data_IF_378085806605
#
_entry.id   IF_378085806605
#
_cell.length_a   1.000
_cell.length_b   1.000
_cell.length_c   1.000
_cell.angle_alpha   90.00
_cell.angle_beta   90.00
_cell.angle_gamma   90.00
#
_symmetry.space_group_name_H-M   'P 1'
#
loop_
_entity.id
_entity.type
_entity.pdbx_description
1 polymer ?
#
# COMPACT_ATOMS: atom_id res chain seq x y z
N UNK A 1 12.20 7.61 -39.51
CA UNK A 1 11.26 6.95 -38.54
C UNK A 1 10.07 7.87 -38.45
N UNK A 2 9.15 7.51 -38.33
CA UNK A 2 7.93 8.28 -37.33
C UNK A 2 7.87 7.92 -36.05
N UNK A 3 7.84 9.14 -35.13
CA UNK A 3 8.03 8.75 -33.34
C UNK A 3 6.06 9.61 -33.14
N UNK A 4 5.39 8.82 -32.46
CA UNK A 4 4.16 9.44 -31.68
C UNK A 4 4.24 10.50 -30.68
N UNK A 5 3.18 10.89 -30.39
CA UNK A 5 3.45 11.75 -29.08
C UNK A 5 3.88 11.28 -27.46
N UNK A 6 3.27 10.01 -27.65
CA UNK A 6 3.40 9.10 -26.58
C UNK A 6 4.84 7.97 -26.48
N UNK A 7 5.33 8.17 -27.49
CA UNK A 7 6.61 7.51 -27.88
C UNK A 7 8.21 8.40 -27.42
N UNK A 8 9.38 7.76 -26.50
CA UNK A 8 10.80 8.57 -26.71
C UNK A 8 11.44 7.40 -27.98
N UNK A 9 11.82 8.20 -29.03
CA UNK A 9 13.06 7.20 -30.12
C UNK A 9 14.14 7.64 -29.82
N UNK A 10 14.78 6.64 -29.34
CA UNK A 10 16.52 6.21 -28.81
C UNK A 10 17.45 6.19 -30.54
N UNK A 11 17.88 6.72 -31.08
CA UNK A 11 18.79 6.60 -32.17
C UNK A 11 19.83 6.08 -31.19
N UNK A 12 20.60 4.58 -31.91
CA UNK A 12 21.67 3.97 -31.37
C UNK A 12 22.39 4.43 -32.74
N UNK A 13 23.79 4.26 -32.46
CA UNK A 13 24.73 3.90 -33.75
C UNK A 13 25.72 2.76 -33.07
N UNK A 14 26.17 1.53 -33.43
CA UNK A 14 26.99 0.65 -33.12
C UNK A 14 26.67 0.45 -31.14
N UNK A 15 24.86 0.65 -30.66
CA UNK A 15 24.76 -0.23 -29.71
C UNK A 15 24.77 1.56 -28.50
N UNK A 16 25.65 2.60 -29.03
CA UNK A 16 25.59 4.06 -28.30
C UNK A 16 24.72 4.87 -28.51
N UNK A 17 24.42 5.59 -27.72
CA UNK A 17 23.20 6.71 -28.00
C UNK A 17 23.76 7.59 -28.92
N UNK A 18 22.81 7.94 -29.80
CA UNK A 18 23.75 8.94 -30.44
C UNK A 18 22.46 10.18 -30.27
N UNK A 19 21.10 10.24 -30.04
CA UNK A 19 20.05 11.23 -29.95
C UNK A 19 19.07 10.41 -29.24
N UNK A 20 18.23 11.40 -28.58
CA UNK A 20 16.85 10.80 -28.08
C UNK A 20 15.66 11.88 -28.60
N UNK A 21 15.26 11.53 -29.18
CA UNK A 21 13.85 12.25 -29.54
C UNK A 21 12.51 12.07 -28.92
N UNK A 22 11.90 13.43 -28.18
CA UNK A 22 11.49 13.50 -27.30
C UNK A 22 9.54 13.38 -28.17
N UNK A 23 9.80 14.33 -29.12
CA UNK A 23 8.22 14.88 -29.79
C UNK A 23 7.95 14.52 -30.86
N UNK A 24 6.83 14.38 -31.07
CA UNK A 24 6.08 13.46 -32.11
C UNK A 24 6.64 14.09 -33.29
N UNK A 25 7.18 13.20 -34.64
CA UNK A 25 7.21 14.07 -35.64
C UNK A 25 8.15 12.68 -36.83
N UNK A 26 8.36 13.57 -37.77
CA UNK A 26 9.46 12.46 -39.09
C UNK A 26 10.38 12.88 -38.70
N UNK A 27 11.35 11.76 -38.41
CA UNK A 27 13.04 11.94 -38.11
C UNK A 27 14.06 10.72 -38.79
N UNK A 28 14.91 11.80 -39.26
CA UNK A 28 15.97 10.76 -40.44
C UNK A 28 16.55 9.84 -39.61
N UNK A 29 17.05 8.95 -40.21
CA UNK A 29 17.92 7.86 -39.52
C UNK A 29 19.08 7.78 -40.72
N UNK A 30 20.37 7.10 -40.36
CA UNK A 30 21.24 6.92 -41.46
C UNK A 30 20.83 4.95 -41.68
N UNK A 31 20.57 5.07 -42.89
CA UNK A 31 20.28 3.30 -43.11
C UNK A 31 21.39 2.65 -42.83
N UNK A 32 21.98 1.26 -42.26
CA UNK A 32 22.69 0.74 -41.90
C UNK A 32 23.48 0.57 -40.52
N UNK A 33 23.28 2.18 -40.41
CA UNK A 33 24.56 2.49 -39.61
C UNK A 33 23.47 2.72 -38.31
N UNK A 34 22.35 3.23 -38.34
CA UNK A 34 21.85 3.44 -37.04
C UNK A 34 20.47 2.95 -37.10
N UNK A 35 20.15 2.50 -35.58
CA UNK A 35 18.96 1.76 -34.93
C UNK A 35 18.10 2.56 -34.28
N UNK A 36 16.85 2.89 -34.04
CA UNK A 36 16.28 3.05 -33.18
C UNK A 36 14.80 2.04 -32.33
N UNK A 37 14.97 2.63 -31.26
CA UNK A 37 14.27 2.07 -29.95
C UNK A 37 13.49 3.01 -29.97
N UNK A 38 11.97 2.39 -29.88
CA UNK A 38 11.13 3.22 -29.25
C UNK A 38 10.50 2.74 -27.85
N UNK A 39 10.00 3.79 -26.79
CA UNK A 39 10.14 3.32 -25.27
C UNK A 39 8.84 4.32 -25.45
N UNK A 40 8.27 3.56 -24.43
CA UNK A 40 6.89 4.03 -24.58
C UNK A 40 7.00 5.46 -23.27
N UNK A 41 6.40 6.52 -23.36
CA UNK A 41 6.44 7.67 -22.65
C UNK A 41 4.91 7.81 -21.67
N UNK A 42 4.16 6.47 -22.26
CA UNK A 42 2.66 6.55 -21.99
C UNK A 42 2.67 6.32 -20.01
N UNK A 43 1.75 6.12 -19.05
CA UNK A 43 1.91 5.28 -18.22
C UNK A 43 1.64 3.95 -18.24
N UNK A 44 2.36 3.11 -17.75
CA UNK A 44 2.34 1.65 -18.02
C UNK A 44 1.81 0.99 -16.85
N UNK A 45 0.39 0.13 -17.05
CA UNK A 45 -0.10 -0.62 -15.70
C UNK A 45 1.06 -2.05 -15.57
N UNK A 46 0.88 -2.42 -14.67
CA UNK A 46 1.96 -4.04 -14.53
C UNK A 46 1.40 -4.38 -12.90
N UNK A 47 0.52 -5.47 -12.94
CA UNK A 47 -0.60 -6.32 -12.21
C UNK A 47 0.77 -7.09 -11.87
N UNK A 48 1.34 -7.22 -10.34
CA UNK A 48 1.94 -7.82 -9.53
C UNK A 48 1.57 -9.47 -8.90
N UNK A 49 2.28 -10.40 -9.07
CA UNK A 49 1.50 -11.15 -8.43
C UNK A 49 1.50 -11.36 -6.88
N UNK A 50 0.32 -12.03 -6.16
CA UNK A 50 0.01 -11.62 -4.66
C UNK A 50 0.94 -12.25 -4.23
N UNK A 51 1.75 -12.42 -3.23
CA UNK A 51 2.86 -12.26 -1.70
C UNK A 51 2.57 -11.79 -0.69
N UNK A 52 3.53 -13.14 0.03
CA UNK A 52 3.19 -13.07 1.54
C UNK A 52 4.08 -11.64 2.54
N UNK A 53 3.43 -11.32 3.17
CA UNK A 53 4.06 -10.07 4.28
C UNK A 53 3.66 -10.41 5.33
N UNK A 54 4.45 -9.93 6.06
CA UNK A 54 4.72 -10.49 7.66
C UNK A 54 4.74 -8.66 8.10
N UNK A 55 3.50 -8.90 9.18
CA UNK A 55 3.51 -7.16 9.90
C UNK A 55 3.98 -7.47 11.20
N UNK A 56 4.67 -6.80 11.97
CA UNK A 56 5.34 -6.07 13.03
C UNK A 56 4.72 -7.26 14.56
N UNK A 57 3.98 -7.44 14.38
CA UNK A 57 3.06 -8.68 14.85
C UNK A 57 3.11 -10.21 14.60
N UNK A 58 4.02 -10.33 13.43
CA UNK A 58 4.47 -11.54 13.20
C UNK A 58 2.82 -12.57 12.59
N UNK A 59 1.86 -11.82 12.19
CA UNK A 59 0.34 -11.81 11.21
C UNK A 59 0.99 -12.03 9.72
N UNK A 60 0.84 -13.26 9.24
CA UNK A 60 1.32 -13.01 8.07
C UNK A 60 0.11 -12.93 6.60
N UNK A 61 0.32 -12.08 5.87
CA UNK A 61 -0.97 -11.22 4.78
C UNK A 61 -0.30 -11.73 3.44
N UNK A 62 -1.62 -11.72 3.06
CA UNK A 62 -1.17 -11.76 1.49
C UNK A 62 -1.44 -10.74 0.59
N UNK A 63 -0.63 -9.28 0.40
CA UNK A 63 -1.05 -8.60 -0.45
C UNK A 63 -0.81 -8.72 -2.07
N UNK A 64 -1.73 -8.14 -2.66
CA UNK A 64 -2.02 -8.27 -4.33
C UNK A 64 -2.17 -6.49 -4.39
N UNK A 65 -1.83 -6.33 -5.43
CA UNK A 65 -1.18 -4.79 -5.93
C UNK A 65 -0.77 -4.87 -7.34
N UNK A 66 -1.02 -3.38 -7.82
CA UNK A 66 -0.87 -3.13 -9.31
C UNK A 66 0.39 -1.74 -9.05
N UNK A 67 1.09 -1.88 -10.20
CA UNK A 67 2.17 -0.51 -10.02
C UNK A 67 1.57 0.40 -11.50
N UNK A 68 1.38 1.51 -11.72
CA UNK A 68 1.26 2.51 -12.73
C UNK A 68 2.69 3.14 -12.46
N UNK A 69 3.39 3.06 -13.97
CA UNK A 69 4.85 3.31 -13.88
C UNK A 69 4.83 4.04 -15.11
N UNK A 70 5.97 5.09 -15.67
CA UNK A 70 6.53 5.48 -16.75
C UNK A 70 7.80 6.07 -16.56
N UNK A 71 8.73 6.27 -17.78
CA UNK A 71 9.88 5.94 -18.04
C UNK A 71 10.13 7.66 -18.50
N UNK A 72 10.93 8.03 -17.40
CA UNK A 72 11.30 9.50 -17.27
C UNK A 72 12.51 9.74 -17.51
N UNK A 73 13.68 8.94 -17.96
CA UNK A 73 15.02 8.91 -18.25
C UNK A 73 15.18 8.18 -18.84
N UNK A 74 14.92 8.44 -20.44
CA UNK A 74 14.99 7.22 -21.39
C UNK A 74 16.22 6.67 -21.90
N UNK A 75 17.73 7.51 -21.43
CA UNK A 75 19.10 7.10 -21.47
C UNK A 75 19.14 6.19 -20.49
N UNK A 76 18.59 6.86 -19.16
CA UNK A 76 19.20 5.88 -17.98
C UNK A 76 18.44 4.79 -18.21
N UNK A 77 17.39 4.44 -18.59
CA UNK A 77 16.17 3.15 -19.17
C UNK A 77 16.47 2.47 -19.81
N UNK A 78 17.30 2.96 -21.12
CA UNK A 78 17.83 1.86 -22.35
C UNK A 78 19.81 1.49 -21.32
N UNK A 79 20.23 1.87 -20.64
CA UNK A 79 21.68 1.95 -20.56
C UNK A 79 21.66 1.07 -19.47
N UNK A 80 20.49 0.73 -18.58
CA UNK A 80 20.40 -0.18 -17.90
C UNK A 80 19.41 -1.28 -17.97
N UNK A 81 18.87 -0.91 -18.31
CA UNK A 81 17.31 -1.90 -18.95
C UNK A 81 16.94 -2.78 -20.24
N UNK A 82 18.08 -1.93 -21.29
CA UNK A 82 18.33 -1.99 -22.60
C UNK A 82 17.03 -1.37 -23.68
N UNK A 83 15.81 -0.62 -23.02
CA UNK A 83 15.07 -0.39 -22.78
C UNK A 83 13.67 -1.59 -23.30
N UNK A 84 13.75 -2.23 -22.28
CA UNK A 84 13.29 -3.44 -22.96
C UNK A 84 11.96 -3.62 -21.49
N UNK A 85 10.61 -3.54 -21.72
CA UNK A 85 9.79 -3.34 -21.13
C UNK A 85 9.66 -4.67 -19.94
N UNK A 86 10.01 -5.66 -20.33
CA UNK A 86 9.97 -6.85 -19.32
C UNK A 86 10.80 -6.78 -18.16
N UNK A 87 12.11 -5.98 -18.30
CA UNK A 87 13.14 -6.27 -17.48
C UNK A 87 12.78 -5.16 -16.59
N UNK A 88 11.90 -3.47 -17.01
CA UNK A 88 11.52 -2.77 -16.32
C UNK A 88 10.31 -2.88 -15.17
N UNK A 89 9.46 -4.21 -15.77
CA UNK A 89 8.67 -5.13 -14.92
C UNK A 89 8.66 -5.72 -14.16
N UNK A 90 9.78 -6.45 -14.07
CA UNK A 90 10.62 -7.15 -13.16
C UNK A 90 11.09 -6.71 -12.19
N UNK A 91 12.20 -5.36 -12.27
CA UNK A 91 12.83 -4.52 -11.63
C UNK A 91 11.63 -3.64 -10.39
N UNK A 92 10.74 -3.19 -11.51
CA UNK A 92 9.89 -2.47 -10.84
C UNK A 92 8.96 -2.91 -9.60
N UNK A 93 8.79 -4.56 -9.94
CA UNK A 93 8.21 -5.48 -9.41
C UNK A 93 8.91 -5.77 -8.21
N UNK A 94 10.20 -5.74 -8.11
CA UNK A 94 11.01 -6.28 -7.30
C UNK A 94 11.01 -5.09 -6.27
N UNK A 95 11.11 -4.36 -6.52
CA UNK A 95 11.72 -3.07 -6.03
C UNK A 95 10.45 -2.58 -4.73
N UNK A 96 9.09 -2.43 -5.96
CA UNK A 96 7.72 -2.29 -4.89
C UNK A 96 7.23 -3.78 -4.33
N UNK A 97 7.91 -4.67 -3.99
CA UNK A 97 7.40 -6.22 -3.35
C UNK A 97 8.72 -5.53 -1.98
N UNK A 98 9.92 -5.28 -2.37
CA UNK A 98 10.66 -4.97 -1.08
C UNK A 98 10.16 -3.58 -0.15
N UNK A 99 9.62 -2.90 -1.12
CA UNK A 99 9.28 -1.26 -0.35
C UNK A 99 7.81 -1.52 0.23
N UNK A 100 6.89 -2.85 0.02
CA UNK A 100 5.42 -2.91 0.95
C UNK A 100 6.42 -4.14 1.80
N UNK A 101 6.86 -4.84 1.44
CA UNK A 101 7.21 -6.12 2.86
C UNK A 101 8.09 -4.91 3.91
N UNK A 102 9.12 -3.90 3.31
CA UNK A 102 9.54 -2.98 4.81
C UNK A 102 8.38 -2.07 5.32
N UNK A 103 7.35 -1.48 4.48
CA UNK A 103 6.46 -0.50 5.57
C UNK A 103 5.50 -1.22 5.99
N UNK A 104 5.05 -2.81 5.66
CA UNK A 104 4.08 -3.53 6.16
C UNK A 104 5.01 -4.50 7.49
N UNK A 105 6.11 -4.60 7.32
CA UNK A 105 6.60 -5.54 8.63
C UNK A 105 7.10 -4.47 9.95
N UNK A 106 7.34 -3.06 9.36
CA UNK A 106 7.22 -2.10 10.58
C UNK A 106 5.87 -1.44 11.01
N UNK A 107 4.83 -1.84 10.92
CA UNK A 107 3.11 -1.91 11.38
C UNK A 107 2.57 -2.87 11.63
N UNK A 108 1.91 -2.68 12.54
CA UNK A 108 0.79 -3.69 13.08
C UNK A 108 -0.44 -4.07 12.14
N UNK A 109 -0.98 -4.88 12.31
CA UNK A 109 -2.44 -5.34 11.56
C UNK A 109 -3.56 -4.25 11.81
N UNK A 110 -3.48 -3.45 13.17
CA UNK A 110 -4.74 -2.77 13.46
C UNK A 110 -4.26 -1.65 13.00
N UNK A 111 -2.75 -0.83 12.68
CA UNK A 111 -2.40 0.11 12.09
C UNK A 111 -2.44 -0.04 10.57
N UNK A 112 -2.05 -0.97 9.95
CA UNK A 112 -2.69 -1.20 8.85
C UNK A 112 -3.71 -1.18 8.04
N UNK A 113 -4.74 -1.69 9.09
CA UNK A 113 -5.96 -1.50 8.61
C UNK A 113 -6.53 0.32 8.62
N UNK A 114 -6.09 0.60 9.57
CA UNK A 114 -6.46 2.14 9.87
C UNK A 114 -5.94 2.91 8.61
N UNK A 115 -4.21 2.65 8.32
CA UNK A 115 -3.50 3.73 7.14
C UNK A 115 -4.37 2.76 5.72
N UNK A 116 -5.70 1.87 5.61
CA UNK A 116 -5.02 1.37 4.26
C UNK A 116 -5.90 2.84 3.49
N UNK A 117 -5.94 2.49 1.90
CA UNK A 117 -5.84 3.44 0.60
C UNK A 117 -5.01 3.95 0.64
N UNK A 118 -5.12 5.18 0.66
CA UNK A 118 -4.42 6.45 -0.38
C UNK A 118 -2.91 7.07 0.57
N UNK A 119 -3.18 6.45 1.81
CA UNK A 119 -2.07 6.84 3.04
C UNK A 119 -0.77 5.98 2.90
N UNK A 120 -1.30 4.95 2.92
CA UNK A 120 -0.34 3.15 2.49
C UNK A 120 0.08 3.33 1.32
N UNK A 121 -0.70 3.20 0.04
CA UNK A 121 -0.29 3.91 -1.22
C UNK A 121 0.75 4.46 -1.85
N UNK A 122 0.26 6.15 -0.38
CA UNK A 122 1.66 6.93 -0.89
C UNK A 122 2.94 6.81 -0.26
N UNK A 123 2.50 5.89 1.05
CA UNK A 123 4.18 5.58 1.85
C UNK A 123 5.20 4.80 0.89
N UNK A 124 4.32 3.57 0.18
CA UNK A 124 4.90 2.65 -0.69
C UNK A 124 5.78 3.25 -1.77
N UNK A 125 4.83 4.07 -2.24
CA UNK A 125 5.10 4.64 -3.60
C UNK A 125 6.04 5.66 -3.55
N UNK A 126 6.45 6.54 -2.18
CA UNK A 126 7.63 7.18 -1.96
C UNK A 126 8.74 6.32 -1.69
N UNK A 127 8.72 5.44 -0.78
CA UNK A 127 9.79 4.04 -0.33
C UNK A 127 10.40 3.67 -1.61
N UNK A 128 9.69 3.12 -2.66
CA UNK A 128 9.98 2.77 -4.16
C UNK A 128 10.83 3.73 -5.27
N UNK A 129 10.48 4.50 -5.27
CA UNK A 129 10.66 5.85 -6.17
C UNK A 129 12.20 6.40 -5.95
N UNK A 130 12.61 6.53 -5.00
CA UNK A 130 14.16 6.86 -5.03
C UNK A 130 15.48 5.40 -5.65
N UNK A 131 14.66 3.69 -5.41
CA UNK A 131 15.57 3.30 -5.93
C UNK A 131 15.26 2.37 -7.36
N UNK A 132 13.89 2.77 -7.69
CA UNK A 132 13.45 2.54 -9.34
C UNK A 132 13.80 4.34 -10.39
N UNK A 133 14.29 5.41 -9.68
CA UNK A 133 14.66 6.10 -10.46
C UNK A 133 15.96 5.98 -11.00
N UNK A 134 17.25 5.41 -10.35
CA UNK A 134 18.33 4.99 -10.77
C UNK A 134 18.07 3.99 -11.76
N UNK A 135 16.94 3.62 -12.33
CA UNK A 135 16.83 2.90 -13.74
C UNK A 135 16.36 3.92 -14.85
N UNK A 136 15.78 4.94 -14.91
CA UNK A 136 15.00 5.81 -15.36
C UNK A 136 13.78 6.03 -15.56
N UNK A 137 13.28 4.97 -14.22
CA UNK A 137 12.14 5.07 -14.30
C UNK A 137 11.29 5.53 -13.14
N UNK A 138 9.91 6.22 -13.28
CA UNK A 138 9.05 6.88 -11.81
C UNK A 138 7.99 5.93 -11.93
N UNK A 139 8.02 5.35 -10.30
CA UNK A 139 6.32 5.04 -10.30
C UNK A 139 5.28 5.90 -9.76
N UNK A 140 4.52 6.16 -10.44
CA UNK A 140 3.48 7.05 -9.99
C UNK A 140 2.41 6.96 -9.06
N UNK A 141 2.05 5.24 -8.96
CA UNK A 141 1.61 5.18 -7.67
C UNK A 141 1.68 3.49 -7.58
N UNK A 142 1.75 2.77 -6.76
CA UNK A 142 2.02 1.69 -6.15
C UNK A 142 0.34 1.13 -5.69
N UNK A 143 -0.55 0.46 -5.87
CA UNK A 143 -2.22 0.65 -5.28
C UNK A 143 -1.92 -0.59 -4.84
N UNK A 144 -2.14 -0.71 -3.58
CA UNK A 144 -3.16 -2.01 -2.98
C UNK A 144 -4.32 -2.45 -3.57
N UNK A 145 -4.81 -3.71 -4.10
CA UNK A 145 -6.25 -4.21 -4.33
C UNK A 145 -6.74 -4.50 -3.30
N UNK A 146 -6.06 -6.06 -2.42
CA UNK A 146 -6.02 -6.70 -1.42
C UNK A 146 -5.03 -6.92 -0.41
N UNK A 147 -5.44 -6.83 0.63
CA UNK A 147 -4.26 -7.25 1.77
C UNK A 147 -5.32 -8.38 2.34
N UNK A 148 -5.15 -9.49 2.71
CA UNK A 148 -5.86 -11.00 2.68
C UNK A 148 -5.08 -11.44 4.16
N UNK A 149 -5.57 -12.26 4.65
CA UNK A 149 -4.93 -13.75 5.18
C UNK A 149 -4.77 -14.41 4.52
N UNK A 150 -3.61 -15.19 4.40
CA UNK A 150 -3.87 -16.56 4.24
C UNK A 150 -5.03 -17.91 4.96
N UNK A 151 -5.57 -18.45 3.47
CA UNK A 151 -6.67 -19.33 3.50
C UNK A 151 -6.51 -20.06 4.31
N UNK A 152 -5.14 -20.73 4.61
CA UNK A 152 -5.61 -21.99 5.99
C UNK A 152 -5.56 -21.36 7.05
N UNK A 153 -5.68 -19.85 7.52
CA UNK A 153 -5.86 -19.65 9.31
C UNK A 153 -7.18 -19.00 9.00
N UNK A 154 -7.81 -18.55 7.77
CA UNK A 154 -8.87 -17.44 7.81
C UNK A 154 -9.58 -17.85 9.12
N UNK A 155 -10.11 -19.49 8.92
CA UNK A 155 -11.39 -19.83 10.02
C UNK A 155 -10.64 -19.30 11.11
N UNK A 156 -9.32 -19.78 11.34
CA UNK A 156 -9.38 -19.60 13.12
C UNK A 156 -8.80 -18.42 13.70
N UNK A 157 -8.34 -17.71 12.68
CA UNK A 157 -7.84 -15.98 13.09
C UNK A 157 -9.24 -15.67 13.42
N UNK A 158 -10.63 -15.75 12.71
CA UNK A 158 -12.00 -15.15 12.52
C UNK A 158 -12.64 -15.42 13.56
N UNK A 159 -12.49 -16.90 14.33
CA UNK A 159 -13.04 -17.63 15.50
C UNK A 159 -12.38 -16.79 16.75
N UNK A 160 -11.05 -16.68 16.67
CA UNK A 160 -10.28 -15.77 17.70
C UNK A 160 -10.75 -14.27 17.68
N UNK A 161 -10.87 -13.92 16.69
CA UNK A 161 -11.55 -12.51 16.60
C UNK A 161 -12.66 -12.52 17.36
N UNK A 162 -13.54 -13.22 16.91
CA UNK A 162 -14.91 -13.22 17.37
C UNK A 162 -14.66 -13.67 18.77
N UNK A 163 -14.48 -14.28 19.83
CA UNK A 163 -14.01 -14.20 20.88
C UNK A 163 -13.55 -13.29 21.67
N UNK A 164 -12.43 -12.62 21.25
CA UNK A 164 -11.94 -11.61 22.15
C UNK A 164 -12.46 -10.30 21.60
N UNK A 165 -13.32 -9.82 20.76
CA UNK A 165 -14.72 -9.10 20.63
C UNK A 165 -15.98 -9.45 21.44
N UNK A 166 -16.20 -10.61 21.91
CA UNK A 166 -17.12 -11.67 23.06
C UNK A 166 -16.58 -11.12 24.01
N UNK A 167 -15.20 -11.06 24.54
CA UNK A 167 -14.71 -10.99 25.65
C UNK A 167 -14.93 -9.67 25.76
N UNK A 168 -14.53 -8.95 25.33
CA UNK A 168 -14.63 -7.09 25.08
C UNK A 168 -15.98 -6.79 25.65
N UNK A 169 -16.92 -7.16 24.24
CA UNK A 169 -18.16 -6.77 24.90
C UNK A 169 -18.84 -7.27 26.54
N UNK A 170 -18.47 -8.42 26.99
CA UNK A 170 -18.51 -9.05 28.05
C UNK A 170 -18.39 -8.09 28.96
N UNK A 171 -16.72 -7.69 28.93
CA UNK A 171 -16.09 -6.97 30.03
C UNK A 171 -16.83 -5.72 29.82
N UNK A 172 -17.49 -4.44 28.85
CA UNK A 172 -18.12 -3.59 29.17
C UNK A 172 -19.46 -3.44 29.57
N UNK A 173 -20.34 -5.12 29.21
CA UNK A 173 -21.66 -5.10 30.08
C UNK A 173 -21.35 -5.00 31.15
N UNK A 174 -20.21 -6.14 32.15
CA UNK A 174 -20.46 -6.09 33.59
C UNK A 174 -19.74 -4.79 34.15
N UNK A 175 -19.37 -3.78 33.89
CA UNK A 175 -18.80 -2.87 33.81
C UNK A 175 -19.44 -2.01 34.04
N UNK A 176 -20.89 -2.00 32.92
CA UNK A 176 -22.08 -0.90 33.04
C UNK A 176 -23.01 -1.26 34.29
N UNK A 177 -23.00 -2.50 34.48
CA UNK A 177 -23.92 -3.30 35.15
C UNK A 177 -23.55 -2.98 36.75
N UNK A 178 -22.12 -2.74 36.49
CA UNK A 178 -21.49 -2.74 37.82
C UNK A 178 -21.84 -1.00 38.56
N UNK A 179 -21.29 -0.38 37.57
CA UNK A 179 -21.55 0.90 37.77
C UNK A 179 -23.22 1.08 38.02
N UNK A 180 -24.34 0.70 37.12
CA UNK A 180 -25.45 1.28 37.51
C UNK A 180 -26.00 0.60 38.96
N UNK A 181 -25.09 -0.72 39.29
CA UNK A 181 -25.73 -1.09 40.56
C UNK A 181 -24.96 -0.35 42.18
N UNK A 182 -23.86 0.41 41.39
CA UNK A 182 -23.35 1.40 42.48
C UNK A 182 -23.90 2.69 42.41
N UNK A 183 -24.86 3.06 41.27
CA UNK A 183 -26.00 4.29 41.20
C UNK A 183 -27.30 4.27 41.50
N UNK A 184 -27.75 2.79 41.54
CA UNK A 184 -28.87 1.79 42.66
C UNK A 184 -28.43 2.12 44.18
N UNK A 185 -27.88 1.28 44.21
CA UNK A 185 -27.28 1.59 45.97
C UNK A 185 -26.77 2.87 46.35
N UNK A 186 -25.91 3.97 46.02
CA UNK A 186 -25.78 5.19 46.41
C UNK A 186 -27.30 6.05 46.24
N UNK A 187 -27.99 5.71 45.43
CA UNK A 187 -29.37 6.62 45.56
C UNK A 187 -30.16 5.40 46.34
N UNK A 188 -30.36 3.96 46.90
CA UNK A 188 -31.09 3.84 47.78
C UNK A 188 -30.96 4.11 49.44
N UNK A 189 -29.13 4.55 49.56
CA UNK A 189 -28.74 4.69 50.97
C UNK A 189 -29.12 6.28 50.95
N UNK A 190 -29.19 6.99 49.90
CA UNK A 190 -29.70 9.00 49.92
C UNK A 190 -31.14 8.88 49.99
N UNK A 191 -32.04 7.78 49.74
CA UNK A 191 -33.76 7.51 50.28
C UNK A 191 -33.88 7.40 51.19
N UNK A 192 -33.27 6.69 51.97
CA UNK A 192 -33.44 5.67 53.69
C UNK A 192 -32.33 7.38 54.33
N UNK A 193 -31.73 7.83 54.24
CA UNK A 193 -31.53 9.19 55.15
C UNK A 193 -32.80 9.92 54.84
N UNK A 194 -33.08 10.48 53.78
CA UNK A 194 -34.08 11.06 53.49
C UNK A 194 -35.40 10.99 54.42
N UNK A 195 -35.72 9.71 54.52
CA UNK A 195 -36.94 9.36 55.05
C UNK A 195 -36.23 9.61 56.78
N UNK A 196 -35.36 8.88 57.11
CA UNK A 196 -35.09 9.00 58.15
C UNK A 196 -34.72 10.52 58.82
N UNK A 197 -34.63 11.10 58.08
CA UNK A 197 -34.65 12.70 58.63
C UNK A 197 -35.86 13.08 58.46
N UNK A 198 -36.95 12.71 57.77
CA UNK A 198 -38.19 13.14 57.47
C UNK A 198 -39.06 12.69 58.60
N UNK A 199 -39.08 11.87 59.02
CA UNK A 199 -39.44 11.17 60.32
C UNK A 199 -38.81 11.37 61.50
N UNK A 200 -37.35 12.14 62.08
CA UNK A 200 -37.66 12.90 62.89
C UNK A 200 -37.45 13.89 63.20
N UNK A 201 -38.27 15.08 61.85
CA UNK A 201 -38.68 15.90 61.59
C UNK A 201 -40.24 16.02 62.22
N UNK A 202 -40.67 15.03 61.89
CA UNK A 202 -42.47 15.23 62.17
C UNK A 202 -42.50 14.42 63.48
N UNK A 203 -41.56 13.68 64.55
CA UNK A 203 -41.64 13.36 65.70
C UNK A 203 -41.23 15.18 66.88
#
# INVERSE_FOLDING_TARGET
>A
YSLKENEYGIRLQFNKIVAIDESAGLYFKIPFMQNVRKVPKSIQLYDIRPSDVMTSDKKSMIADMYILWRVVNPTVYYQTLNANVNNAKDRTGITVYNSVKSVISSMTQDEIIEARGEKLTQTITSDANPDIQKYGIEIVQAQLKSLDLPDDNKQAVYERMISERNNIAASYTAEGESKAKKIQNETDKQVAILKAQAEKNSA
#
